data_IF_794321753820
#
_entry.id   IF_794321753820
#
_cell.length_a   1.000
_cell.length_b   1.000
_cell.length_c   1.000
_cell.angle_alpha   90.00
_cell.angle_beta   90.00
_cell.angle_gamma   90.00
#
_symmetry.space_group_name_H-M   'P 1'
#
loop_
_entity.id
_entity.type
_entity.pdbx_description
1 polymer ?
#
# COMPACT_ATOMS: atom_id res chain seq x y z
N UNK A 1 -46.34 -52.53 -47.81
CA UNK A 1 -46.02 -51.21 -48.17
C UNK A 1 -45.86 -50.51 -46.82
N UNK A 2 -44.65 -50.05 -46.87
CA UNK A 2 -43.79 -48.51 -45.92
C UNK A 2 -43.27 -48.83 -44.68
N UNK A 3 -41.85 -49.08 -43.74
CA UNK A 3 -42.04 -48.28 -42.50
C UNK A 3 -42.63 -47.07 -42.21
N UNK A 4 -42.56 -46.99 -40.37
CA UNK A 4 -41.77 -46.25 -39.89
C UNK A 4 -41.65 -46.41 -38.43
N UNK A 5 -40.37 -46.40 -38.28
CA UNK A 5 -39.42 -46.74 -36.31
C UNK A 5 -39.05 -45.20 -36.25
N UNK A 6 -40.04 -44.99 -35.17
CA UNK A 6 -40.09 -43.79 -34.20
C UNK A 6 -38.86 -43.99 -33.35
N UNK A 7 -37.41 -43.96 -33.59
CA UNK A 7 -36.58 -44.06 -32.44
C UNK A 7 -36.25 -42.53 -31.71
N UNK A 8 -37.22 -42.17 -30.72
CA UNK A 8 -36.68 -41.36 -29.59
C UNK A 8 -35.12 -41.74 -29.10
N UNK A 9 -34.36 -40.96 -29.40
CA UNK A 9 -32.89 -41.04 -28.79
C UNK A 9 -33.16 -39.90 -27.94
N UNK A 10 -32.86 -40.42 -26.44
CA UNK A 10 -32.79 -39.97 -25.27
C UNK A 10 -31.75 -39.39 -25.42
N UNK A 11 -31.18 -37.96 -25.67
CA UNK A 11 -30.12 -37.23 -25.32
C UNK A 11 -29.80 -37.57 -23.94
N UNK A 12 -28.79 -37.75 -24.03
CA UNK A 12 -28.27 -37.82 -22.66
C UNK A 12 -27.42 -36.87 -22.81
N UNK A 13 -27.90 -35.82 -21.90
CA UNK A 13 -27.34 -34.54 -21.54
C UNK A 13 -26.59 -34.77 -20.70
N UNK A 14 -25.03 -35.08 -20.86
CA UNK A 14 -23.77 -35.42 -20.18
C UNK A 14 -23.64 -33.74 -19.83
N UNK A 15 -23.90 -34.01 -18.13
CA UNK A 15 -23.79 -32.80 -17.64
C UNK A 15 -21.80 -32.54 -17.70
N UNK A 16 -21.16 -31.88 -18.73
CA UNK A 16 -19.92 -31.39 -18.43
C UNK A 16 -19.80 -30.95 -17.67
N UNK A 17 -19.73 -31.43 -16.49
CA UNK A 17 -18.84 -30.60 -15.34
C UNK A 17 -17.79 -29.85 -15.69
N UNK A 18 -17.38 -28.75 -16.08
CA UNK A 18 -16.36 -28.15 -16.05
C UNK A 18 -15.49 -28.19 -14.78
N UNK A 19 -14.44 -28.80 -14.69
CA UNK A 19 -13.76 -28.74 -13.76
C UNK A 19 -13.25 -27.62 -13.63
N UNK A 20 -13.66 -26.68 -13.02
CA UNK A 20 -13.52 -25.81 -12.00
C UNK A 20 -12.01 -26.34 -11.47
N UNK A 21 -10.95 -26.04 -12.03
CA UNK A 21 -9.90 -26.28 -11.07
C UNK A 21 -9.84 -25.14 -10.15
N UNK A 22 -10.34 -25.09 -9.05
CA UNK A 22 -10.10 -24.98 -7.77
C UNK A 22 -8.47 -24.91 -8.08
N UNK A 23 -7.79 -23.69 -8.29
CA UNK A 23 -6.58 -23.33 -7.53
C UNK A 23 -6.58 -23.34 -5.95
N UNK A 24 -5.51 -24.18 -5.72
CA UNK A 24 -5.41 -24.58 -4.17
C UNK A 24 -5.80 -23.28 -3.45
N UNK A 25 -6.80 -22.79 -2.75
CA UNK A 25 -6.56 -21.58 -2.48
C UNK A 25 -5.17 -21.49 -1.32
N UNK A 26 -4.51 -20.26 -1.54
CA UNK A 26 -3.26 -19.93 -1.16
C UNK A 26 -3.12 -20.04 0.18
N UNK A 27 -2.53 -20.64 1.34
CA UNK A 27 -2.72 -20.69 2.61
C UNK A 27 -2.15 -19.51 2.96
N UNK A 28 -2.78 -19.32 3.74
CA UNK A 28 -2.57 -17.62 4.24
C UNK A 28 -2.83 -17.86 5.44
N UNK A 29 -1.26 -17.42 6.78
CA UNK A 29 -1.34 -18.28 7.76
C UNK A 29 -0.71 -16.48 8.53
N UNK A 30 -1.36 -15.85 9.59
CA UNK A 30 -1.19 -14.64 10.05
C UNK A 30 -0.56 -15.53 11.92
N UNK A 31 0.78 -14.56 12.06
CA UNK A 31 1.32 -14.65 13.84
C UNK A 31 1.95 -13.22 14.18
N UNK A 32 2.12 -13.16 15.07
CA UNK A 32 2.88 -12.03 15.76
C UNK A 32 3.81 -11.74 16.16
N UNK A 33 4.81 -11.48 15.66
CA UNK A 33 6.60 -11.36 16.05
C UNK A 33 6.73 -10.06 17.59
N UNK A 34 7.85 -10.41 17.69
CA UNK A 34 8.52 -9.10 18.96
C UNK A 34 7.83 -7.56 18.69
N UNK A 35 7.96 -7.39 19.42
CA UNK A 35 7.75 -5.45 19.78
C UNK A 35 6.05 -5.66 18.93
N UNK A 36 5.17 -6.61 18.74
CA UNK A 36 3.66 -6.16 17.93
C UNK A 36 3.74 -6.58 16.45
N UNK A 37 4.75 -7.30 15.76
CA UNK A 37 4.56 -6.50 14.23
C UNK A 37 3.56 -7.48 13.64
N UNK A 38 2.88 -7.26 13.08
CA UNK A 38 2.22 -8.55 12.66
C UNK A 38 2.52 -9.10 11.21
N UNK A 39 3.38 -10.26 11.04
CA UNK A 39 3.38 -11.35 10.05
C UNK A 39 2.43 -12.01 9.11
N UNK A 40 2.33 -11.62 8.46
CA UNK A 40 1.23 -12.63 7.27
C UNK A 40 2.00 -13.23 5.97
N UNK A 41 1.57 -14.71 5.57
CA UNK A 41 2.03 -15.15 4.54
C UNK A 41 0.72 -15.34 3.67
N UNK A 42 1.41 -15.38 2.33
CA UNK A 42 0.30 -16.00 1.65
C UNK A 42 1.34 -17.12 0.64
N UNK A 43 1.07 -18.16 0.70
CA UNK A 43 1.54 -19.66 0.20
C UNK A 43 1.28 -20.23 -1.10
N UNK A 44 2.29 -19.81 -2.17
CA UNK A 44 1.50 -20.24 -3.54
C UNK A 44 2.74 -21.04 -4.32
N UNK A 45 2.68 -22.41 -4.56
CA UNK A 45 3.65 -23.33 -4.87
C UNK A 45 3.92 -22.99 -6.40
N UNK A 46 3.38 -22.24 -6.83
CA UNK A 46 3.23 -21.99 -8.47
C UNK A 46 4.37 -21.04 -8.87
N UNK A 47 4.96 -20.34 -8.44
CA UNK A 47 6.11 -19.98 -8.85
C UNK A 47 7.30 -20.00 -8.09
N UNK A 48 8.14 -19.00 -8.58
CA UNK A 48 9.76 -19.23 -7.86
C UNK A 48 9.87 -17.74 -7.27
N UNK A 49 8.74 -16.73 -7.99
CA UNK A 49 8.99 -15.48 -7.28
C UNK A 49 8.55 -15.47 -5.71
N UNK A 50 8.80 -14.40 -5.18
CA UNK A 50 8.76 -14.12 -4.14
C UNK A 50 8.03 -12.95 -3.84
N UNK A 51 7.22 -12.10 -3.06
CA UNK A 51 7.54 -10.59 -2.81
C UNK A 51 7.22 -10.17 -1.39
N UNK A 52 7.82 -9.76 -0.56
CA UNK A 52 8.18 -9.46 0.58
C UNK A 52 7.54 -7.88 1.21
N UNK A 53 6.60 -7.47 1.71
CA UNK A 53 6.04 -6.08 1.66
C UNK A 53 6.15 -5.30 2.94
N UNK A 54 6.75 -3.99 3.69
CA UNK A 54 6.51 -3.76 4.89
C UNK A 54 5.38 -2.96 4.58
N UNK A 55 4.23 -3.44 5.46
CA UNK A 55 2.65 -2.40 5.76
C UNK A 55 3.23 -1.50 7.03
N UNK A 56 2.96 -0.13 6.92
CA UNK A 56 3.06 0.95 7.43
C UNK A 56 1.72 1.51 7.63
N UNK A 57 1.34 1.93 8.72
CA UNK A 57 0.04 2.40 9.09
C UNK A 57 0.32 3.43 9.02
N UNK A 58 0.71 4.43 8.26
CA UNK A 58 0.99 5.52 8.09
C UNK A 58 0.66 6.30 6.73
N UNK A 59 0.21 7.16 6.15
CA UNK A 59 -0.41 8.04 5.03
C UNK A 59 -0.85 9.30 5.41
N UNK A 60 -1.45 9.96 4.76
CA UNK A 60 -2.02 11.51 4.75
C UNK A 60 -3.15 11.50 5.89
N UNK A 61 -3.85 10.43 5.98
CA UNK A 61 -5.15 10.24 6.99
C UNK A 61 -4.12 10.97 8.49
N UNK A 62 -2.83 10.40 9.06
CA UNK A 62 -2.54 10.82 9.95
C UNK A 62 -1.30 12.31 10.23
N UNK A 63 -1.76 12.71 9.40
CA UNK A 63 -0.90 14.39 8.75
C UNK A 63 -2.13 15.39 9.63
N UNK A 64 -1.41 16.04 10.50
CA UNK A 64 -1.89 17.23 10.85
C UNK A 64 -1.98 18.33 10.34
N UNK A 65 -2.69 19.63 10.00
CA UNK A 65 -2.45 20.56 8.94
C UNK A 65 -1.12 21.11 8.77
N UNK A 66 -0.49 21.50 10.16
CA UNK A 66 0.89 21.53 9.70
C UNK A 66 2.03 20.61 9.59
N UNK A 67 2.03 19.41 8.98
CA UNK A 67 2.91 19.00 8.54
C UNK A 67 1.79 18.03 7.10
N UNK A 68 0.78 18.42 6.70
CA UNK A 68 0.29 18.07 5.15
C UNK A 68 1.34 17.74 4.27
N UNK A 69 1.11 16.80 3.53
CA UNK A 69 2.11 16.14 2.68
C UNK A 69 3.09 15.47 3.08
N UNK A 70 3.54 15.41 4.18
CA UNK A 70 4.87 14.54 4.93
C UNK A 70 5.09 13.60 4.79
N UNK A 71 3.85 12.71 4.35
CA UNK A 71 4.03 11.26 4.11
C UNK A 71 4.14 11.15 2.32
N UNK A 72 3.98 11.86 1.79
CA UNK A 72 4.37 11.72 0.45
C UNK A 72 5.89 12.22 0.21
N UNK A 73 6.61 12.86 1.40
CA UNK A 73 7.97 12.64 1.29
C UNK A 73 8.93 11.64 1.89
N UNK A 74 7.96 11.16 2.91
CA UNK A 74 8.22 9.64 3.54
C UNK A 74 8.15 8.99 2.32
N UNK A 75 7.55 8.64 1.45
CA UNK A 75 7.71 7.24 0.30
C UNK A 75 8.62 7.92 -0.38
N UNK A 76 8.92 9.10 -0.51
CA UNK A 76 9.71 9.61 -1.77
C UNK A 76 11.52 9.43 -0.99
N UNK A 77 12.06 9.43 0.22
CA UNK A 77 12.91 8.81 0.92
C UNK A 77 13.45 7.68 0.80
N UNK A 78 11.89 6.45 0.29
CA UNK A 78 12.39 4.95 0.72
C UNK A 78 13.25 4.86 -0.31
N UNK A 79 14.18 3.79 0.58
CA UNK A 79 15.20 3.41 -0.62
C UNK A 79 16.50 4.42 -0.62
N UNK A 80 16.58 5.44 -0.06
CA UNK A 80 17.87 6.09 0.05
C UNK A 80 18.81 6.08 0.86
N UNK A 81 19.90 6.91 1.33
CA UNK A 81 20.43 6.38 2.19
C UNK A 81 20.26 5.79 3.40
N UNK A 82 21.04 5.05 3.96
CA UNK A 82 20.35 4.56 5.45
C UNK A 82 22.35 4.77 5.91
N UNK A 83 21.80 4.21 7.79
CA UNK A 83 23.07 4.12 8.56
C UNK A 83 24.61 3.39 7.82
N UNK A 84 24.17 2.21 7.32
CA UNK A 84 25.17 1.32 7.06
C UNK A 84 25.16 1.38 5.14
N UNK A 85 24.25 1.48 4.48
CA UNK A 85 24.12 1.61 3.21
C UNK A 85 23.89 2.89 2.40
N UNK A 86 24.63 3.25 1.39
CA UNK A 86 24.03 4.11 0.32
C UNK A 86 23.34 3.98 -0.49
N UNK A 87 22.29 4.53 -1.04
CA UNK A 87 20.94 4.43 -1.88
C UNK A 87 21.45 4.09 -3.23
N UNK A 88 22.40 4.64 -3.34
CA UNK A 88 23.54 3.55 -5.06
C UNK A 88 23.52 2.04 -4.41
N UNK A 89 24.32 1.95 -3.15
CA UNK A 89 24.80 1.10 -2.53
C UNK A 89 23.55 -0.40 -3.20
N UNK A 90 22.15 0.34 -2.21
CA UNK A 90 20.94 -0.57 -2.32
C UNK A 90 20.32 -0.47 -3.34
N UNK A 91 20.45 0.23 -4.31
CA UNK A 91 19.65 0.41 -5.63
C UNK A 91 20.59 -1.45 -6.53
N UNK A 92 22.49 -1.08 -6.31
CA UNK A 92 22.69 -2.00 -7.18
C UNK A 92 22.75 -3.10 -6.37
N UNK A 93 23.10 -3.64 -5.15
CA UNK A 93 22.75 -4.34 -4.71
C UNK A 93 21.77 -5.47 -4.95
N UNK A 94 20.17 -4.65 -5.39
CA UNK A 94 19.37 -5.46 -5.54
C UNK A 94 18.67 -5.03 -6.71
N UNK A 95 19.74 -4.37 -7.93
CA UNK A 95 19.48 -4.67 -9.54
C UNK A 95 20.09 -5.75 -9.56
N UNK A 96 21.49 -6.86 -8.53
CA UNK A 96 22.56 -7.14 -9.33
C UNK A 96 21.81 -9.01 -8.37
N UNK A 97 20.71 -8.98 -7.43
CA UNK A 97 19.81 -9.79 -6.80
C UNK A 97 18.88 -10.07 -7.67
N UNK A 98 18.70 -9.09 -8.80
CA UNK A 98 17.21 -9.19 -9.71
C UNK A 98 16.02 -8.84 -9.19
N UNK A 99 16.33 -8.20 -7.99
CA UNK A 99 15.56 -7.62 -7.01
C UNK A 99 14.85 -6.20 -7.86
N UNK A 100 12.85 -5.98 -7.71
CA UNK A 100 12.29 -5.10 -7.97
C UNK A 100 12.02 -4.41 -6.70
N UNK A 101 12.30 -3.18 -6.18
CA UNK A 101 11.98 -2.61 -5.36
C UNK A 101 10.81 -1.37 -5.35
N UNK A 102 9.73 -0.70 -4.72
CA UNK A 102 8.81 -0.27 -4.78
C UNK A 102 8.37 0.46 -3.62
N UNK A 103 7.70 1.77 -3.56
CA UNK A 103 7.14 2.53 -2.71
C UNK A 103 6.18 3.13 -3.09
N UNK A 104 4.76 2.82 -2.07
CA UNK A 104 3.40 3.28 -2.53
C UNK A 104 3.08 4.22 -1.27
N UNK A 105 2.43 5.11 -1.25
CA UNK A 105 2.03 5.71 -0.15
C UNK A 105 -0.01 5.90 -0.65
N UNK A 106 -0.86 5.60 0.22
CA UNK A 106 -2.01 5.45 0.45
C UNK A 106 -2.68 6.74 1.90
N UNK A 107 -3.68 7.45 1.48
CA UNK A 107 -4.22 7.71 2.55
C UNK A 107 -4.07 6.96 4.34
N UNK A 108 -3.98 5.73 4.28
CA UNK A 108 -3.91 5.21 5.55
C UNK A 108 -2.72 4.12 5.76
N UNK A 109 -2.00 3.91 4.88
CA UNK A 109 -0.97 2.90 4.26
C UNK A 109 0.05 3.36 3.66
N UNK A 110 1.51 2.75 3.81
CA UNK A 110 2.54 3.57 3.48
C UNK A 110 3.01 2.24 2.90
N UNK A 111 3.58 0.98 2.28
CA UNK A 111 3.97 -0.18 1.91
C UNK A 111 5.02 0.02 0.59
N UNK A 112 6.34 -0.37 1.70
CA UNK A 112 7.35 -0.93 1.03
C UNK A 112 7.72 -2.18 0.91
N UNK A 113 7.52 -2.51 -0.85
CA UNK A 113 7.31 -3.86 -1.43
C UNK A 113 8.67 -4.52 -1.91
N UNK A 114 9.59 -5.01 -1.77
CA UNK A 114 10.52 -6.54 -2.79
C UNK A 114 9.95 -7.18 -3.63
N UNK A 115 10.17 -7.39 -4.53
CA UNK A 115 9.62 -8.37 -5.25
C UNK A 115 11.14 -8.89 -5.78
N UNK A 116 11.27 -10.73 -5.52
CA UNK A 116 12.51 -11.33 -5.60
C UNK A 116 12.15 -12.81 -5.84
N UNK A 117 13.42 -13.39 -5.67
CA UNK A 117 13.82 -14.89 -5.62
C UNK A 117 13.27 -15.20 -4.12
N UNK A 118 12.57 -16.67 -3.77
CA UNK A 118 12.31 -17.05 -2.87
C UNK A 118 13.81 -17.33 -1.85
N UNK A 119 14.42 -17.61 -2.54
CA UNK A 119 16.39 -17.55 -1.69
C UNK A 119 16.63 -16.37 -1.63
N UNK A 120 16.35 -15.34 -1.97
CA UNK A 120 17.01 -13.45 -1.64
C UNK A 120 15.89 -13.03 0.07
N UNK A 121 14.74 -13.41 0.26
CA UNK A 121 14.28 -13.51 1.01
C UNK A 121 14.58 -13.07 2.21
N UNK A 122 15.28 -13.06 2.69
CA UNK A 122 16.08 -12.77 4.02
C UNK A 122 17.11 -11.62 3.56
N UNK A 123 17.56 -11.56 2.11
CA UNK A 123 18.61 -9.67 2.22
C UNK A 123 17.31 -9.06 1.59
N UNK A 124 16.22 -8.92 1.03
CA UNK A 124 15.01 -8.23 0.90
C UNK A 124 13.94 -7.81 2.35
N UNK A 125 13.83 -8.65 3.25
CA UNK A 125 13.39 -8.69 4.46
C UNK A 125 14.35 -7.61 5.24
N UNK A 126 15.60 -7.92 5.24
CA UNK A 126 16.42 -7.14 6.05
C UNK A 126 17.17 -5.96 5.19
N UNK A 127 16.53 -5.58 4.44
CA UNK A 127 16.93 -4.35 2.98
C UNK A 127 15.38 -3.56 3.87
N UNK A 128 14.16 -4.13 4.03
CA UNK A 128 13.07 -3.05 3.92
C UNK A 128 13.35 -2.64 5.85
N UNK A 129 13.41 -3.67 6.33
CA UNK A 129 13.83 -3.51 7.75
C UNK A 129 15.09 -1.84 7.96
N UNK A 130 16.35 -2.09 7.31
CA UNK A 130 17.15 -0.88 7.09
C UNK A 130 16.39 0.12 6.83
N UNK A 131 15.35 0.29 5.67
CA UNK A 131 14.79 1.35 5.19
C UNK A 131 13.63 2.00 5.85
N UNK A 132 13.19 1.04 6.73
CA UNK A 132 12.49 1.54 8.24
C UNK A 132 12.58 2.34 8.91
N UNK A 133 13.95 1.23 9.29
CA UNK A 133 14.71 2.33 10.76
C UNK A 133 16.13 3.05 10.63
N UNK A 134 16.90 2.57 9.84
CA UNK A 134 17.96 3.18 9.86
C UNK A 134 18.44 4.17 8.19
N UNK A 135 17.16 4.19 8.06
CA UNK A 135 16.85 5.56 6.78
C UNK A 135 17.13 7.00 7.36
N UNK A 136 18.63 7.58 7.02
CA UNK A 136 19.15 8.90 7.08
C UNK A 136 18.42 9.99 6.63
N UNK A 137 17.10 10.52 6.86
CA UNK A 137 17.07 11.63 6.69
C UNK A 137 17.87 13.05 6.69
N UNK A 138 18.41 13.22 5.52
CA UNK A 138 19.82 14.47 5.36
C UNK A 138 19.21 15.33 4.48
N UNK A 139 19.61 16.60 5.83
CA UNK A 139 19.06 17.79 4.83
C UNK A 139 19.12 18.14 3.09
N UNK A 140 20.38 17.68 2.48
CA UNK A 140 21.01 18.32 1.52
C UNK A 140 19.74 16.95 0.63
N UNK A 141 19.64 15.90 0.85
CA UNK A 141 18.77 15.02 0.22
C UNK A 141 17.06 15.49 0.26
N UNK A 142 16.69 16.06 1.31
CA UNK A 142 15.62 16.88 1.67
C UNK A 142 15.08 17.74 1.05
N UNK A 143 16.19 18.71 0.34
CA UNK A 143 16.25 20.06 -0.24
C UNK A 143 16.29 19.52 -2.13
N UNK A 144 17.04 18.18 -2.44
CA UNK A 144 16.86 17.97 -3.61
C UNK A 144 15.72 17.16 -3.82
N UNK A 145 14.49 16.32 -3.09
CA UNK A 145 13.25 15.83 -2.73
C UNK A 145 12.25 16.35 -3.02
N UNK A 146 12.53 18.21 -2.66
CA UNK A 146 11.25 19.16 -3.29
C UNK A 146 11.25 19.24 -4.41
N UNK A 147 12.03 19.27 -5.10
CA UNK A 147 11.82 19.02 -6.61
C UNK A 147 11.13 18.11 -7.02
N UNK A 148 11.74 17.24 -7.07
CA UNK A 148 10.86 15.76 -7.29
C UNK A 148 9.59 15.63 -6.84
N UNK A 149 9.39 16.08 -5.64
CA UNK A 149 7.47 15.52 -4.96
C UNK A 149 7.28 16.96 -5.59
N UNK A 150 7.47 17.93 -6.25
CA UNK A 150 6.67 19.02 -6.70
C UNK A 150 6.06 18.43 -7.92
N UNK A 151 7.38 18.37 -8.78
CA UNK A 151 7.06 17.64 -10.09
C UNK A 151 5.79 16.38 -10.20
N UNK A 152 6.11 15.43 -9.23
CA UNK A 152 5.03 14.60 -8.57
C UNK A 152 3.60 14.97 -9.13
N UNK A 153 3.51 15.79 -7.98
CA UNK A 153 2.44 16.49 -7.66
C UNK A 153 1.73 17.39 -8.88
N UNK A 154 2.19 18.10 -9.58
CA UNK A 154 2.13 19.04 -10.60
C UNK A 154 1.23 17.82 -11.72
N UNK A 155 2.19 16.90 -11.75
CA UNK A 155 1.77 15.64 -12.95
C UNK A 155 0.19 15.10 -12.32
N UNK A 156 0.28 14.74 -11.34
CA UNK A 156 -0.87 14.11 -10.31
C UNK A 156 -1.88 15.37 -10.29
N UNK A 157 -1.51 16.59 -10.52
CA UNK A 157 -2.84 17.75 -10.63
C UNK A 157 -2.90 18.29 -12.27
N UNK A 158 -2.27 17.40 -13.30
CA UNK A 158 -2.36 17.38 -14.64
C UNK A 158 -3.83 16.12 -14.83
N UNK A 159 -3.63 15.14 -14.27
CA UNK A 159 -4.74 14.29 -14.62
C UNK A 159 -6.08 14.42 -14.19
N UNK A 160 -6.95 14.52 -14.94
CA UNK A 160 -8.28 15.07 -13.96
C UNK A 160 -8.95 13.95 -13.39
N UNK A 161 -8.71 12.68 -13.29
CA UNK A 161 -9.25 11.63 -12.57
C UNK A 161 -8.46 11.62 -11.37
N UNK A 162 -7.23 11.97 -10.96
CA UNK A 162 -6.65 11.80 -9.65
C UNK A 162 -7.17 13.26 -9.29
N UNK A 163 -7.14 14.43 -9.66
CA UNK A 163 -7.39 15.28 -8.59
C UNK A 163 -9.23 15.12 -8.25
N UNK A 164 -9.76 14.96 -9.77
CA UNK A 164 -11.43 14.49 -8.90
C UNK A 164 -11.44 13.73 -7.99
N UNK A 165 -10.71 12.64 -7.47
CA UNK A 165 -10.73 11.69 -6.53
C UNK A 165 -10.21 12.24 -5.15
N UNK A 166 -8.85 13.18 -5.22
CA UNK A 166 -8.72 13.96 -4.09
C UNK A 166 -9.39 15.34 -3.84
N UNK A 167 -10.04 15.50 -4.78
CA UNK A 167 -11.35 16.36 -4.22
C UNK A 167 -12.37 15.90 -3.57
N UNK A 168 -12.75 15.08 -4.25
CA UNK A 168 -13.63 14.53 -4.04
C UNK A 168 -13.74 13.65 -2.20
N UNK A 169 -12.38 13.57 -1.67
CA UNK A 169 -12.41 12.94 -0.47
C UNK A 169 -12.16 14.40 0.34
N UNK A 170 -11.52 15.51 -0.26
CA UNK A 170 -11.74 16.79 0.47
C UNK A 170 -13.12 17.12 0.94
N UNK A 171 -13.83 17.19 0.09
CA UNK A 171 -15.16 17.46 0.42
C UNK A 171 -15.71 16.79 1.08
N UNK A 172 -15.79 15.30 1.12
CA UNK A 172 -16.59 14.49 1.71
C UNK A 172 -15.98 14.31 3.04
N UNK A 173 -14.76 14.59 3.23
CA UNK A 173 -14.28 14.70 4.76
C UNK A 173 -13.40 15.70 5.39
N UNK A 174 -13.47 16.67 6.61
CA UNK A 174 -12.79 17.68 6.55
C UNK A 174 -11.89 17.86 6.91
N UNK A 175 -11.10 16.33 7.55
CA UNK A 175 -9.93 15.97 8.14
C UNK A 175 -9.44 14.67 8.15
N UNK A 176 -7.97 13.97 8.13
CA UNK A 176 -7.52 13.02 7.89
C UNK A 176 -7.93 12.17 6.66
N UNK A 177 -8.98 11.37 6.32
CA UNK A 177 -9.33 10.88 4.88
C UNK A 177 -9.63 12.07 3.88
N UNK A 178 -10.02 13.53 4.44
CA UNK A 178 -9.54 14.63 3.54
C UNK A 178 -8.21 15.06 3.12
N UNK A 179 -7.59 14.69 3.77
CA UNK A 179 -6.11 15.22 3.35
C UNK A 179 -5.37 14.36 1.89
N UNK A 180 -5.04 15.44 1.26
CA UNK A 180 -4.49 14.88 -0.18
C UNK A 180 -3.32 13.95 -0.08
N UNK A 181 -3.18 13.10 -0.96
CA UNK A 181 -2.14 13.14 -0.81
C UNK A 181 -1.08 13.06 -1.15
N UNK A 182 -0.98 13.79 -2.47
CA UNK A 182 0.11 14.89 -2.31
C UNK A 182 0.35 15.87 -1.82
N UNK A 183 1.84 16.47 -1.43
CA UNK A 183 2.35 17.65 -0.70
C UNK A 183 2.10 18.91 -1.76
N UNK A 184 1.76 19.46 -1.27
CA UNK A 184 1.28 21.05 -1.73
C UNK A 184 2.34 21.85 -2.00
N UNK A 185 2.53 22.20 -3.48
CA UNK A 185 4.17 23.01 -3.26
C UNK A 185 4.62 24.00 -2.74
N UNK A 186 3.11 24.82 -2.17
CA UNK A 186 3.36 25.71 -1.06
C UNK A 186 3.08 25.31 0.37
N UNK A 187 3.52 23.94 0.34
CA UNK A 187 3.43 23.28 2.15
C UNK A 187 5.12 23.83 2.35
N UNK A 188 5.05 24.00 3.93
CA UNK A 188 6.28 24.49 4.86
C UNK A 188 6.72 23.65 5.43
N UNK A 189 6.90 22.28 4.62
CA UNK A 189 7.35 20.85 5.04
C UNK A 189 8.73 20.77 5.32
N UNK A 190 9.24 20.76 6.33
CA UNK A 190 10.54 21.48 7.07
C UNK A 190 11.30 19.62 7.53
N UNK A 191 12.30 19.52 7.02
CA UNK A 191 13.32 18.18 7.63
C UNK A 191 13.00 17.86 8.67
N UNK A 192 12.52 19.13 9.87
CA UNK A 192 12.29 17.92 11.17
C UNK A 192 11.55 17.79 10.89
N UNK A 193 10.25 18.33 10.78
CA UNK A 193 8.44 17.64 10.79
C UNK A 193 8.87 16.26 9.81
N UNK A 194 9.62 15.86 8.82
CA UNK A 194 9.70 14.97 8.30
C UNK A 194 10.09 14.05 9.37
N UNK A 195 11.10 14.43 9.99
CA UNK A 195 12.30 13.07 11.05
C UNK A 195 10.81 12.78 11.97
N UNK A 196 10.08 13.87 12.76
CA UNK A 196 9.36 13.90 13.62
C UNK A 196 8.16 12.64 13.43
N UNK A 197 8.03 12.86 12.04
CA UNK A 197 6.50 12.05 11.77
C UNK A 197 7.33 10.66 11.43
N UNK A 198 8.28 10.73 10.75
CA UNK A 198 8.86 9.30 10.82
C UNK A 198 9.16 8.18 11.36
N UNK A 199 9.84 9.30 13.10
CA UNK A 199 9.95 8.43 14.31
C UNK A 199 8.33 7.85 14.95
N UNK A 200 7.11 8.72 14.62
CA UNK A 200 6.31 8.02 15.10
C UNK A 200 5.43 7.27 13.98
N UNK A 201 5.74 6.98 12.51
CA UNK A 201 5.08 5.88 12.04
C UNK A 201 5.92 4.57 12.05
N UNK A 202 7.33 4.29 11.85
CA UNK A 202 7.53 2.95 12.03
C UNK A 202 7.91 2.48 13.63
N UNK A 203 6.89 2.50 13.98
CA UNK A 203 6.58 1.33 15.06
C UNK A 203 6.42 0.13 15.08
N UNK A 204 6.49 -1.05 15.87
CA UNK A 204 6.56 -2.40 15.65
C UNK A 204 5.25 -2.67 15.58
N UNK A 205 3.97 -1.92 16.58
CA UNK A 205 2.81 -1.83 16.51
C UNK A 205 1.99 -1.55 15.35
N UNK A 206 2.33 -0.48 14.51
CA UNK A 206 1.83 0.34 13.36
C UNK A 206 2.31 -1.04 12.37
N UNK A 207 3.23 -1.72 12.30
CA UNK A 207 3.74 -2.36 11.04
C UNK A 207 3.54 -3.80 10.80
N UNK A 208 3.34 -4.24 9.60
CA UNK A 208 2.97 -5.64 9.42
C UNK A 208 3.67 -6.12 8.01
N UNK A 209 4.52 -6.99 7.88
CA UNK A 209 5.43 -7.86 7.59
C UNK A 209 4.61 -8.81 6.62
N UNK A 210 4.38 -8.51 5.22
CA UNK A 210 3.27 -9.70 4.23
C UNK A 210 4.21 -10.00 3.38
N UNK A 211 4.55 -11.84 3.30
CA UNK A 211 5.32 -12.27 2.62
C UNK A 211 3.74 -13.25 1.75
N UNK A 212 4.45 -12.84 0.36
CA UNK A 212 3.46 -13.51 -0.81
C UNK A 212 4.66 -15.04 -1.36
N UNK A 213 4.41 -15.70 -1.42
CA UNK A 213 4.83 -17.64 -1.77
C UNK A 213 6.41 -16.95 -0.75
N UNK A 214 6.16 -17.29 0.35
CA UNK A 214 6.95 -17.06 1.60
C UNK A 214 6.90 -18.19 2.52
N UNK A 215 7.87 -18.94 2.81
CA UNK A 215 7.76 -19.73 4.22
C UNK A 215 7.26 -19.06 5.93
N UNK A 216 6.01 -19.44 6.15
CA UNK A 216 5.79 -19.01 7.55
C UNK A 216 6.80 -18.65 8.90
N UNK A 217 7.64 -19.60 8.58
CA UNK A 217 8.01 -19.39 10.13
C UNK A 217 9.71 -19.06 9.07
N UNK A 218 10.20 -19.03 8.35
CA UNK A 218 10.94 -18.56 7.92
C UNK A 218 10.74 -16.81 8.11
N UNK A 219 10.00 -16.32 7.61
CA UNK A 219 9.22 -14.67 7.37
C UNK A 219 9.40 -14.22 9.05
N UNK A 220 8.74 -15.09 10.00
CA UNK A 220 8.17 -15.07 11.28
C UNK A 220 9.34 -14.79 12.12
N UNK A 221 10.58 -15.61 11.81
CA UNK A 221 12.19 -15.70 12.64
C UNK A 221 12.73 -14.20 11.98
N UNK A 222 12.69 -13.97 10.80
CA UNK A 222 13.01 -12.97 10.20
C UNK A 222 12.70 -11.72 11.03
N UNK A 223 11.40 -11.43 10.88
CA UNK A 223 10.94 -10.65 11.76
C UNK A 223 11.09 -10.14 13.66
N UNK A 224 10.80 -11.19 14.32
CA UNK A 224 11.73 -11.43 15.69
C UNK A 224 12.77 -10.66 15.94
N UNK A 225 13.85 -10.83 14.39
CA UNK A 225 14.92 -11.02 15.08
C UNK A 225 15.40 -9.21 14.01
N UNK A 226 14.61 -8.80 13.36
CA UNK A 226 14.82 -7.75 12.37
C UNK A 226 14.06 -6.51 13.28
N UNK A 227 13.43 -6.28 14.12
CA UNK A 227 12.05 -5.94 14.55
C UNK A 227 12.50 -5.87 16.00
N UNK A 228 13.32 -6.57 16.75
CA UNK A 228 13.74 -6.78 17.92
C UNK A 228 14.02 -4.93 19.07
N UNK A 229 14.71 -4.38 17.66
CA UNK A 229 15.06 -3.19 18.09
C UNK A 229 14.09 -2.00 17.60
N UNK A 230 12.78 -2.44 17.32
CA UNK A 230 11.94 -1.11 16.82
C UNK A 230 12.03 -0.06 18.01
N UNK A 231 11.24 0.85 18.06
CA UNK A 231 11.20 2.13 19.09
C UNK A 231 10.03 1.80 19.17
N UNK A 232 10.02 1.82 20.97
CA UNK A 232 8.54 1.73 21.49
C UNK A 232 8.02 3.69 21.65
N UNK A 233 7.70 4.00 20.70
CA UNK A 233 7.81 5.55 20.86
C UNK A 233 6.00 6.08 20.78
N UNK A 234 5.34 6.94 20.60
CA UNK A 234 3.78 7.09 20.64
C UNK A 234 3.44 7.14 18.98
N UNK A 235 2.80 6.08 18.95
CA UNK A 235 2.51 5.80 17.57
C UNK A 235 1.55 7.16 17.34
N UNK A 236 1.39 6.94 15.65
CA UNK A 236 0.06 7.94 15.13
C UNK A 236 -1.23 7.92 15.01
N UNK A 237 -1.87 8.98 15.32
CA UNK A 237 -2.74 8.89 15.74
C UNK A 237 -3.71 9.33 14.87
N UNK A 238 -4.78 8.57 13.68
CA UNK A 238 -5.74 8.93 13.25
C UNK A 238 -6.74 9.35 13.44
N UNK A 239 -7.24 11.03 13.29
CA UNK A 239 -8.33 11.60 13.17
C UNK A 239 -9.48 10.76 12.62
N UNK A 240 -10.80 10.78 13.98
CA UNK A 240 -11.54 10.02 13.39
C UNK A 240 -12.50 10.48 12.19
N UNK A 241 -12.45 9.40 10.71
CA UNK A 241 -13.07 10.04 9.90
C UNK A 241 -14.87 10.06 9.70
N UNK A 242 -14.97 11.47 9.51
CA UNK A 242 -16.68 11.95 9.86
C UNK A 242 -16.47 12.65 8.68
N UNK A 243 -17.72 11.91 7.61
CA UNK A 243 -18.45 12.48 6.58
C UNK A 243 -19.66 13.48 6.84
N UNK A 244 -18.78 14.53 6.09
CA UNK A 244 -19.64 15.95 6.04
C UNK A 244 -20.49 15.74 4.42
N UNK A 245 -20.07 15.39 3.50
CA UNK A 245 -20.64 15.59 2.48
C UNK A 245 -20.41 17.25 2.01
N UNK A 246 -20.80 17.60 0.65
CA UNK A 246 -20.34 18.62 0.23
C UNK A 246 -19.83 18.69 -1.53
N UNK A 247 -19.94 19.69 -1.91
CA UNK A 247 -19.89 20.04 -3.97
C UNK A 247 -18.64 20.94 -3.86
N UNK A 248 -18.15 20.65 -4.81
CA UNK A 248 -17.01 21.38 -5.58
C UNK A 248 -17.22 21.57 -6.71
N UNK A 249 -17.32 23.12 -7.83
CA UNK A 249 -16.65 22.51 -9.23
C UNK A 249 -15.30 23.33 -9.36
N UNK A 250 -14.17 22.59 -10.16
CA UNK A 250 -13.29 22.84 -10.19
C UNK A 250 -12.96 22.91 -12.20
N UNK A 251 -12.92 24.32 -12.37
CA UNK A 251 -12.66 24.98 -13.54
C UNK A 251 -11.40 24.11 -14.04
N UNK A 252 -11.54 24.04 -15.15
CA UNK A 252 -10.18 22.98 -16.13
C UNK A 252 -10.14 23.44 -17.40
N UNK A 253 -9.17 23.14 -18.21
CA UNK A 253 -8.74 23.35 -19.50
C UNK A 253 -9.51 21.91 -20.56
N UNK A 254 -10.22 21.03 -19.86
CA UNK A 254 -10.17 20.06 -20.20
C UNK A 254 -11.38 19.98 -21.43
N UNK A 255 -11.67 19.72 -21.82
CA UNK A 255 -12.41 19.55 -23.55
C UNK A 255 -13.89 18.54 -23.11
N UNK A 256 -14.01 18.06 -22.34
CA UNK A 256 -15.19 16.93 -21.34
C UNK A 256 -15.72 17.48 -20.16
N UNK A 257 -16.60 17.72 -19.24
CA UNK A 257 -16.85 17.64 -18.16
C UNK A 257 -16.78 16.52 -17.65
N UNK A 258 -16.64 16.21 -16.14
CA UNK A 258 -15.83 15.53 -15.69
C UNK A 258 -17.16 14.96 -14.16
N UNK A 259 -17.80 14.59 -13.77
CA UNK A 259 -18.12 14.57 -12.30
C UNK A 259 -18.32 13.18 -11.89
N UNK A 260 -17.98 13.17 -10.19
CA UNK A 260 -18.20 11.88 -9.94
C UNK A 260 -18.98 12.20 -8.21
N UNK A 261 -20.14 11.51 -8.44
CA UNK A 261 -20.78 11.24 -6.71
C UNK A 261 -20.45 9.98 -6.14
N UNK A 262 -20.25 10.37 -5.00
CA UNK A 262 -19.76 9.29 -4.10
C UNK A 262 -20.88 9.51 -2.76
N UNK A 263 -21.21 8.49 -1.69
CA UNK A 263 -22.44 7.98 -0.68
C UNK A 263 -21.26 7.51 0.27
N UNK A 264 -21.37 7.69 1.54
CA UNK A 264 -20.83 7.36 2.82
C UNK A 264 -21.48 5.46 2.53
N UNK A 265 -20.35 5.10 2.93
CA UNK A 265 -20.99 3.34 3.34
C UNK A 265 -19.84 2.94 4.63
N UNK A 266 -20.48 1.74 4.81
CA UNK A 266 -20.15 1.13 5.80
C UNK A 266 -18.34 1.12 6.28
N UNK A 267 -18.12 1.52 7.42
CA UNK A 267 -16.49 1.02 7.47
C UNK A 267 -16.29 -0.46 7.57
N UNK A 268 -15.00 -0.58 7.40
CA UNK A 268 -14.44 -2.32 7.19
C UNK A 268 -14.60 -3.14 8.33
N UNK A 269 -14.71 -2.22 9.71
CA UNK A 269 -15.65 -3.03 10.58
C UNK A 269 -16.58 -4.01 10.40
N UNK A 270 -17.70 -3.59 9.57
CA UNK A 270 -19.12 -4.39 8.65
C UNK A 270 -18.78 -4.73 7.54
N UNK A 271 -18.25 -6.30 7.90
CA UNK A 271 -17.61 -7.00 6.32
C UNK A 271 -19.51 -7.01 5.63
N UNK A 272 -19.81 -7.43 6.06
CA UNK A 272 -21.35 -7.71 5.40
C UNK A 272 -21.72 -6.34 4.37
N UNK A 273 -22.19 -5.51 5.11
CA UNK A 273 -21.98 -4.27 4.16
C UNK A 273 -21.22 -3.84 3.34
N UNK A 274 -19.63 -4.14 3.52
CA UNK A 274 -18.86 -4.14 2.47
C UNK A 274 -18.85 -5.17 1.71
N UNK A 275 -18.85 -6.84 1.41
CA UNK A 275 -19.15 -7.49 0.80
C UNK A 275 -20.05 -6.77 -0.18
N UNK A 276 -21.44 -7.07 0.39
CA UNK A 276 -22.56 -6.76 -0.10
C UNK A 276 -22.65 -4.52 -1.08
N UNK A 277 -21.47 -4.25 -0.97
CA UNK A 277 -20.88 -3.01 -1.70
C UNK A 277 -20.21 -3.75 -2.80
N UNK A 278 -19.42 -4.12 -2.38
CA UNK A 278 -18.28 -4.94 -3.31
C UNK A 278 -19.24 -5.40 -4.29
N UNK A 279 -20.34 -5.92 -4.35
CA UNK A 279 -21.20 -7.24 -6.00
C UNK A 279 -22.22 -5.70 -6.03
N UNK A 280 -22.53 -4.40 -5.13
CA UNK A 280 -23.31 -3.19 -6.13
C UNK A 280 -21.95 -2.67 -7.21
N UNK A 281 -20.73 -2.90 -7.09
CA UNK A 281 -19.45 -1.59 -7.57
C UNK A 281 -19.29 -2.37 -8.88
N UNK A 282 -20.29 -3.46 -9.31
CA UNK A 282 -20.36 -3.98 -10.80
C UNK A 282 -21.39 -3.72 -11.69
#
# INVERSE_FOLDING_TARGET
MLRATLQTVQASTASRRYATSALASPQIQVSQAGQGVRVATARSEASPAASVSLVVKAGSRYESADNAGVAHFLKNFAFKNTQNRTGFRIIRESELQGGILTASIDREHLVYTARCLQDDVPYFAGLLAAVAFETRYTAYEFVDLKAQVASETLAAQADSNIKLFDELHRVAFNRGLGNSLYASPYNQITHQKLCNYASQAFQGSQMSLVGVNVHHNQLADLANQLFAQAPATLALQGAPAQYVGGEALIDGPASQTQYVLAYPTAGRSDLKQAAAHQVLGH
#
